data_IF_029871021387
#
_entry.id   IF_029871021387
#
_cell.length_a   1.000
_cell.length_b   1.000
_cell.length_c   1.000
_cell.angle_alpha   90.00
_cell.angle_beta   90.00
_cell.angle_gamma   90.00
#
_symmetry.space_group_name_H-M   'P 1'
#
loop_
_entity.id
_entity.type
_entity.pdbx_description
1 polymer ?
#
# COMPACT_ATOMS: atom_id res chain seq x y z
N UNK A 1 -32.36 5.69 -30.79
CA UNK A 1 -32.76 6.47 -29.80
C UNK A 1 -32.19 5.82 -28.49
N UNK A 2 -31.12 5.57 -27.58
CA UNK A 2 -30.70 4.80 -26.88
C UNK A 2 -31.09 5.55 -25.67
N UNK A 3 -31.70 4.55 -24.87
CA UNK A 3 -32.21 4.87 -23.78
C UNK A 3 -30.98 5.57 -22.67
N UNK A 4 -31.32 6.60 -21.78
CA UNK A 4 -30.20 6.75 -21.19
C UNK A 4 -30.81 5.67 -19.93
N UNK A 5 -29.23 4.97 -19.70
CA UNK A 5 -29.74 4.35 -18.35
C UNK A 5 -29.75 5.26 -17.08
N UNK A 6 -31.16 5.17 -16.15
CA UNK A 6 -31.12 5.47 -14.89
C UNK A 6 -30.39 5.27 -13.82
N UNK A 7 -29.18 6.32 -13.60
CA UNK A 7 -28.11 6.15 -12.97
C UNK A 7 -28.25 6.19 -11.43
N UNK A 8 -29.57 5.90 -10.67
CA UNK A 8 -29.57 5.71 -9.47
C UNK A 8 -29.34 4.76 -8.65
N UNK A 9 -28.26 3.99 -8.97
CA UNK A 9 -27.95 2.60 -8.14
C UNK A 9 -26.68 2.75 -7.59
N UNK A 10 -26.05 1.87 -6.92
CA UNK A 10 -24.41 1.39 -6.77
C UNK A 10 -23.89 1.44 -8.08
N UNK A 11 -22.69 2.44 -7.94
CA UNK A 11 -21.62 1.93 -9.38
C UNK A 11 -20.34 1.41 -9.40
N UNK A 12 -20.45 0.90 -10.26
CA UNK A 12 -19.34 0.14 -10.75
C UNK A 12 -17.58 1.48 -10.52
N UNK A 13 -16.91 1.10 -10.24
CA UNK A 13 -15.30 1.66 -10.19
C UNK A 13 -14.40 1.46 -11.07
N UNK A 14 -13.94 1.87 -12.09
CA UNK A 14 -13.24 1.47 -13.44
C UNK A 14 -12.07 2.37 -12.85
N UNK A 15 -10.95 2.01 -12.71
CA UNK A 15 -9.53 2.93 -12.45
C UNK A 15 -8.40 2.61 -13.65
N UNK A 16 -7.80 3.75 -14.08
CA UNK A 16 -7.12 4.01 -15.01
C UNK A 16 -5.69 3.93 -14.30
N UNK A 17 -4.83 3.11 -13.87
CA UNK A 17 -3.88 2.98 -12.98
C UNK A 17 -2.66 4.04 -12.86
N UNK A 18 -2.44 3.89 -14.67
CA UNK A 18 -1.32 4.80 -14.79
C UNK A 18 -1.85 6.24 -14.72
N UNK A 19 -2.79 6.75 -14.76
CA UNK A 19 -3.17 8.20 -14.56
C UNK A 19 -3.33 8.77 -13.18
N UNK A 20 -3.15 7.96 -12.20
CA UNK A 20 -2.87 8.54 -10.99
C UNK A 20 -1.55 8.87 -10.22
N UNK A 21 -1.60 9.63 -9.02
CA UNK A 21 -0.58 9.91 -8.75
C UNK A 21 0.34 8.81 -8.16
N UNK A 22 1.63 8.62 -7.81
CA UNK A 22 2.42 7.66 -7.07
C UNK A 22 2.69 8.76 -5.83
N UNK A 23 1.92 8.53 -4.44
CA UNK A 23 3.00 8.98 -3.26
C UNK A 23 3.65 8.10 -2.88
N UNK A 24 4.58 8.96 -2.26
CA UNK A 24 6.02 8.16 -1.67
C UNK A 24 5.85 7.69 -0.17
N UNK A 25 5.97 6.57 -0.40
CA UNK A 25 5.95 5.52 1.40
C UNK A 25 7.30 5.61 1.36
N UNK A 26 8.48 6.31 1.35
CA UNK A 26 9.70 5.85 1.41
C UNK A 26 11.04 6.29 0.86
N UNK A 27 12.16 5.72 1.17
CA UNK A 27 13.20 5.79 0.05
C UNK A 27 12.76 4.56 -0.69
N UNK A 28 12.88 4.79 -2.65
CA UNK A 28 12.69 3.56 -3.34
C UNK A 28 11.36 2.68 -3.47
N UNK A 29 10.12 3.51 -2.46
CA UNK A 29 8.95 3.20 -2.25
C UNK A 29 7.80 3.67 -2.32
N UNK A 30 6.94 3.56 -3.40
CA UNK A 30 5.60 4.13 -3.50
C UNK A 30 4.59 3.14 -3.71
N UNK A 31 3.53 4.17 -3.42
CA UNK A 31 1.93 3.71 -3.41
C UNK A 31 0.97 4.58 -4.35
N UNK A 32 -0.08 3.95 -5.21
CA UNK A 32 -1.37 4.54 -5.65
C UNK A 32 -2.82 4.33 -4.94
N UNK A 33 -3.37 5.12 -4.12
CA UNK A 33 -4.76 4.06 -3.73
C UNK A 33 -5.81 4.13 -5.34
N UNK A 34 -6.12 2.83 -5.42
CA UNK A 34 -7.10 2.39 -6.02
C UNK A 34 -8.53 2.38 -6.09
N UNK A 35 -8.65 1.97 -4.54
CA UNK A 35 -9.68 2.27 -3.72
C UNK A 35 -10.15 2.28 -2.54
N UNK A 36 -10.81 3.23 -2.01
CA UNK A 36 -11.14 3.61 -0.18
C UNK A 36 -12.53 2.91 -0.64
N UNK A 37 -12.87 1.90 0.33
CA UNK A 37 -14.67 1.61 0.71
C UNK A 37 -15.05 2.38 1.93
N UNK A 38 -16.31 3.46 1.71
CA UNK A 38 -16.89 3.83 2.84
C UNK A 38 -17.49 3.02 3.26
N UNK A 39 -17.82 1.92 3.00
CA UNK A 39 -19.35 0.71 3.36
C UNK A 39 -18.36 -0.55 4.64
N UNK A 40 -17.27 -0.64 4.15
CA UNK A 40 -16.06 -1.77 4.46
C UNK A 40 -15.12 -1.46 5.28
N UNK A 41 -14.63 0.17 4.93
CA UNK A 41 -13.28 0.67 5.76
C UNK A 41 -11.82 -0.10 4.54
N UNK A 42 -12.23 -0.89 3.90
CA UNK A 42 -10.98 -1.23 3.06
C UNK A 42 -10.81 -0.87 1.74
N UNK A 43 -9.58 -0.73 2.12
CA UNK A 43 -8.70 0.37 1.16
C UNK A 43 -7.63 -0.61 -0.23
N UNK A 44 -7.53 -0.12 -1.25
CA UNK A 44 -6.73 -1.30 -2.48
C UNK A 44 -5.59 -0.51 -2.58
N UNK A 45 -4.57 -0.90 -2.48
CA UNK A 45 -3.34 0.00 -3.29
C UNK A 45 -2.67 -0.47 -4.33
N UNK A 46 -2.15 -0.06 -4.92
CA UNK A 46 -0.61 -0.73 -6.07
C UNK A 46 0.83 -0.22 -5.43
N UNK A 47 1.47 -0.59 -5.34
CA UNK A 47 3.08 -0.87 -4.39
C UNK A 47 4.03 -0.92 -5.59
N UNK A 48 5.02 0.01 -5.28
CA UNK A 48 5.71 0.14 -6.57
C UNK A 48 7.03 0.22 -5.24
N UNK A 49 8.12 -0.91 -5.62
CA UNK A 49 9.54 -0.74 -4.73
C UNK A 49 10.52 -0.93 -6.41
N UNK A 50 12.09 0.08 -5.64
CA UNK A 50 12.46 -0.20 -6.59
C UNK A 50 13.76 -0.87 -6.14
N UNK A 51 14.76 -1.71 -7.23
CA UNK A 51 15.65 -2.00 -6.62
C UNK A 51 16.40 -1.95 -5.44
N UNK A 52 16.91 -2.73 -4.63
CA UNK A 52 17.43 -2.38 -3.04
C UNK A 52 16.80 -1.73 -2.38
N UNK A 53 15.37 -1.37 -2.44
CA UNK A 53 14.62 -0.11 -1.50
C UNK A 53 14.23 -1.23 -0.21
N UNK A 54 13.90 -0.84 0.62
CA UNK A 54 13.44 -1.63 1.76
C UNK A 54 11.67 -1.03 2.47
N UNK A 55 10.46 -2.07 1.92
CA UNK A 55 9.54 -1.24 3.11
C UNK A 55 9.73 -1.58 4.61
N UNK A 56 9.43 -0.10 5.01
CA UNK A 56 9.33 -0.52 6.76
C UNK A 56 9.18 -1.35 7.49
N UNK A 57 9.50 -1.51 8.79
CA UNK A 57 8.53 -2.44 9.07
C UNK A 57 7.15 -1.96 10.14
N UNK A 58 6.15 -2.76 10.03
CA UNK A 58 4.83 -2.66 10.42
C UNK A 58 4.61 -3.54 10.94
N UNK A 59 3.20 -3.68 11.69
CA UNK A 59 2.26 -4.44 11.80
C UNK A 59 1.02 -4.58 11.46
N UNK A 60 0.22 -5.09 11.33
CA UNK A 60 -1.18 -5.20 10.34
C UNK A 60 -2.07 -5.56 11.79
N UNK A 61 -3.08 -4.44 11.74
CA UNK A 61 -4.07 -4.37 12.88
C UNK A 61 -5.39 -4.53 12.32
N UNK A 62 -5.48 -5.03 10.83
CA UNK A 62 -6.05 -5.63 10.58
C UNK A 62 -5.41 -6.83 9.11
N UNK A 63 -6.43 -7.66 8.27
CA UNK A 63 -5.63 -8.66 7.46
C UNK A 63 -4.98 -7.77 5.89
N UNK A 64 -4.57 -8.04 5.41
CA UNK A 64 -4.04 -7.82 4.34
C UNK A 64 -3.95 -8.76 3.23
N UNK A 65 -4.23 -8.98 1.82
CA UNK A 65 -3.95 -9.43 0.68
C UNK A 65 -3.25 -8.99 -0.45
N UNK A 66 -2.22 -9.54 -0.93
CA UNK A 66 -1.57 -8.99 -2.14
C UNK A 66 -1.34 -9.95 -3.31
N UNK A 67 -1.05 -9.37 -4.72
CA UNK A 67 -1.17 -9.82 -5.62
C UNK A 67 0.15 -9.55 -6.68
N UNK A 68 1.57 -10.23 -5.93
CA UNK A 68 2.84 -9.94 -7.16
C UNK A 68 2.22 -9.93 -8.66
N UNK A 69 2.46 -8.53 -9.56
CA UNK A 69 2.19 -8.07 -10.87
C UNK A 69 3.59 -8.54 -11.87
N UNK A 70 4.85 -7.90 -11.10
CA UNK A 70 6.08 -7.89 -11.98
C UNK A 70 7.00 -8.00 -10.42
N UNK A 71 8.09 -8.06 -11.10
CA UNK A 71 9.56 -8.71 -9.76
C UNK A 71 9.23 -9.47 -8.77
N UNK A 72 10.56 -9.48 -7.77
CA UNK A 72 10.22 -10.14 -6.76
C UNK A 72 10.64 -9.31 -5.26
N UNK A 73 10.14 -9.65 -4.38
CA UNK A 73 11.04 -9.10 -3.22
C UNK A 73 10.61 -10.16 -1.88
N UNK A 74 11.44 -9.84 -0.86
CA UNK A 74 11.93 -11.10 -0.22
C UNK A 74 10.57 -10.69 1.03
N UNK A 75 9.75 -11.62 1.45
CA UNK A 75 9.00 -11.23 2.34
C UNK A 75 8.98 -12.62 3.66
N UNK A 76 8.27 -12.72 4.32
CA UNK A 76 8.54 -13.43 5.95
C UNK A 76 8.08 -14.56 5.28
N UNK A 77 7.19 -14.84 4.41
CA UNK A 77 7.10 -16.50 4.33
C UNK A 77 8.01 -16.84 3.26
N UNK A 78 9.00 -15.89 2.32
CA UNK A 78 9.83 -16.46 1.02
C UNK A 78 9.74 -15.30 0.49
N UNK A 79 10.45 -16.17 -0.69
CA UNK A 79 10.29 -14.77 -1.62
C UNK A 79 9.27 -14.70 -2.49
N UNK A 80 8.53 -13.93 -2.45
CA UNK A 80 6.91 -13.12 -3.27
C UNK A 80 8.00 -12.82 -4.99
N UNK A 81 7.32 -13.80 -5.77
CA UNK A 81 7.51 -13.34 -7.14
C UNK A 81 5.98 -13.31 -8.00
N UNK A 82 6.30 -12.20 -9.50
CA UNK A 82 5.10 -12.33 -10.46
C UNK A 82 4.31 -13.42 -10.20
N UNK A 83 3.37 -12.86 -10.44
CA UNK A 83 1.87 -14.21 -9.75
C UNK A 83 1.76 -14.78 -8.87
N UNK A 84 2.54 -14.47 -7.59
CA UNK A 84 2.16 -15.19 -6.31
C UNK A 84 1.29 -14.17 -5.62
N UNK A 85 0.25 -14.81 -4.93
CA UNK A 85 -0.47 -14.24 -4.09
C UNK A 85 -0.16 -14.16 -2.87
N UNK A 86 0.01 -13.47 -1.75
CA UNK A 86 0.20 -13.53 -0.47
C UNK A 86 -0.92 -12.72 0.66
N UNK A 87 -1.00 -13.63 1.67
CA UNK A 87 -2.03 -13.03 3.03
C UNK A 87 -1.30 -13.14 4.36
N UNK A 88 -1.54 -11.88 4.39
CA UNK A 88 -1.08 -10.98 6.08
C UNK A 88 -1.86 -11.40 6.87
N UNK A 89 -2.31 -12.07 7.53
CA UNK A 89 -3.05 -12.05 9.12
C UNK A 89 -3.11 -10.76 10.02
N UNK A 90 -4.68 -10.74 10.44
CA UNK A 90 -4.47 -9.53 11.81
C UNK A 90 -2.92 -9.88 12.40
N UNK A 91 -2.47 -9.00 13.60
CA UNK A 91 -1.35 -9.08 14.30
C UNK A 91 -0.11 -10.16 13.57
N UNK A 92 -0.17 -9.94 12.27
CA UNK A 92 1.15 -10.14 11.51
C UNK A 92 2.51 -8.54 11.34
N UNK A 93 3.33 -9.25 12.08
CA UNK A 93 3.98 -8.48 11.94
C UNK A 93 5.72 -8.16 10.88
N UNK A 94 5.89 -7.36 9.90
CA UNK A 94 6.74 -7.52 9.54
C UNK A 94 8.10 -6.83 9.57
N UNK A 95 9.27 -7.42 9.35
CA UNK A 95 10.19 -6.83 9.31
C UNK A 95 10.94 -5.71 8.20
N UNK A 96 11.76 -5.40 7.82
CA UNK A 96 11.89 -4.65 6.66
C UNK A 96 12.00 -5.59 5.12
N UNK A 97 10.95 -5.45 4.64
CA UNK A 97 10.95 -6.52 3.13
C UNK A 97 11.98 -5.69 1.86
N UNK A 98 13.00 -6.13 1.87
CA UNK A 98 14.03 -6.04 0.88
C UNK A 98 12.81 -6.44 -0.69
N UNK A 99 13.06 -5.32 -1.20
CA UNK A 99 13.02 -5.43 -2.99
C UNK A 99 14.41 -5.92 -3.51
N UNK A 100 15.02 -7.15 -4.21
CA UNK A 100 15.81 -7.12 -5.05
C UNK A 100 16.14 -6.65 -6.05
N UNK A 101 14.71 -6.74 -7.00
CA UNK A 101 14.31 -6.21 -8.03
C UNK A 101 13.24 -5.25 -7.89
N UNK A 102 13.34 -4.36 -9.10
CA UNK A 102 12.14 -3.40 -9.42
C UNK A 102 10.94 -4.07 -9.40
N UNK A 103 10.16 -4.18 -8.32
CA UNK A 103 8.42 -5.09 -7.94
C UNK A 103 7.50 -4.08 -8.24
N UNK A 104 6.18 -4.65 -8.41
CA UNK A 104 5.00 -4.22 -8.21
C UNK A 104 4.04 -5.13 -7.73
N UNK A 105 3.31 -4.63 -7.08
CA UNK A 105 1.97 -5.87 -6.59
C UNK A 105 0.69 -4.76 -6.18
N UNK A 106 -0.60 -5.15 -6.13
CA UNK A 106 -1.38 -5.10 -5.61
C UNK A 106 -1.81 -5.73 -4.21
N UNK A 107 -1.85 -4.71 -3.04
CA UNK A 107 -2.39 -4.74 -1.62
C UNK A 107 -3.44 -4.46 -1.77
N UNK A 108 -4.85 -5.15 -1.07
CA UNK A 108 -6.02 -4.81 0.24
C UNK A 108 -5.82 -5.22 1.07
N UNK A 109 -6.36 -4.10 2.18
CA UNK A 109 -5.91 -3.94 3.39
C UNK A 109 -7.34 -3.62 4.01
N UNK A 110 -7.70 -4.41 5.08
CA UNK A 110 -8.94 -5.09 5.73
C UNK A 110 -9.14 -3.76 6.70
N UNK A 111 -7.53 -3.52 7.53
CA UNK A 111 -7.61 -2.69 8.99
C UNK A 111 -6.31 -1.64 8.93
N UNK A 112 -6.07 -1.52 9.85
CA UNK A 112 -5.04 -0.64 10.14
C UNK A 112 -3.66 -1.27 9.72
N UNK A 113 -2.74 -0.32 9.30
CA UNK A 113 -1.25 -0.76 9.78
C UNK A 113 -0.74 0.45 10.27
N UNK A 114 -0.03 -0.52 11.30
CA UNK A 114 1.09 0.20 12.36
C UNK A 114 2.90 0.43 11.87
N UNK A 115 2.60 1.53 11.39
CA UNK A 115 4.59 1.53 11.14
C UNK A 115 5.08 1.34 12.57
N UNK A 116 6.33 0.68 12.67
CA UNK A 116 7.15 1.05 13.74
C UNK A 116 8.55 1.48 13.61
N UNK A 117 9.10 2.02 14.44
CA UNK A 117 10.43 2.14 14.58
C UNK A 117 11.33 1.11 15.08
N UNK A 118 12.71 1.18 14.99
CA UNK A 118 13.30 -0.10 15.40
C UNK A 118 13.33 -0.27 16.70
N UNK A 119 12.69 0.29 17.75
CA UNK A 119 12.62 -0.56 19.09
C UNK A 119 11.09 -1.15 19.18
N UNK A 120 10.43 -1.09 18.23
CA UNK A 120 9.24 -2.04 18.03
C UNK A 120 7.88 -0.84 18.53
N UNK A 121 8.12 0.28 18.60
CA UNK A 121 6.91 1.35 19.26
C UNK A 121 6.21 1.94 18.33
N UNK A 122 5.36 1.97 18.28
CA UNK A 122 4.79 2.90 16.78
C UNK A 122 4.99 3.98 16.42
N UNK A 123 5.54 4.53 15.42
CA UNK A 123 6.06 5.64 14.50
C UNK A 123 5.03 6.49 14.36
N UNK A 124 3.82 5.70 13.21
CA UNK A 124 2.65 6.10 12.78
C UNK A 124 1.65 4.94 12.37
N UNK A 125 0.01 5.52 12.71
CA UNK A 125 -0.91 4.33 12.62
C UNK A 125 -1.46 5.03 11.11
N UNK A 126 -1.81 3.91 9.92
CA UNK A 126 -1.93 4.19 8.73
C UNK A 126 -3.39 3.45 8.49
N UNK A 127 -4.37 4.60 8.99
CA UNK A 127 -5.72 3.94 8.44
C UNK A 127 -6.88 4.36 7.72
N UNK A 128 -8.32 3.89 8.19
CA UNK A 128 -9.06 4.37 7.10
C UNK A 128 -9.06 5.89 6.85
N UNK A 129 -9.39 6.49 8.02
CA UNK A 129 -9.25 8.14 7.78
C UNK A 129 -8.00 8.41 7.17
N UNK A 130 -6.68 8.07 7.65
CA UNK A 130 -5.73 8.45 6.30
C UNK A 130 -5.83 8.24 5.01
N UNK A 131 -6.17 7.00 4.44
CA UNK A 131 -6.95 6.42 3.34
C UNK A 131 -7.85 7.28 2.69
N UNK A 132 -8.63 7.50 3.23
CA UNK A 132 -9.91 8.40 2.69
C UNK A 132 -9.45 9.86 2.47
N UNK A 133 -8.51 10.23 3.45
CA UNK A 133 -8.26 11.85 3.32
C UNK A 133 -7.64 12.10 1.79
N UNK A 134 -6.00 10.52 1.91
CA UNK A 134 -5.41 10.52 0.54
C UNK A 134 -6.57 10.51 -0.76
N UNK A 135 -7.50 9.53 -0.50
CA UNK A 135 -8.35 9.28 -1.50
C UNK A 135 -9.04 10.66 -2.25
N UNK A 136 -9.40 11.51 -1.08
CA UNK A 136 -10.72 12.71 -1.62
C UNK A 136 -9.35 13.50 -2.10
N UNK A 137 -8.17 13.62 -1.57
CA UNK A 137 -7.28 14.98 -2.48
C UNK A 137 -6.48 14.53 -3.84
N UNK A 138 -6.86 13.34 -3.72
CA UNK A 138 -6.49 12.40 -4.97
C UNK A 138 -7.32 12.82 -6.42
N UNK A 139 -8.93 12.24 -5.07
CA UNK A 139 -9.90 12.47 -6.60
C UNK A 139 -10.22 14.54 -7.19
N UNK A 140 -9.61 15.35 -6.10
CA UNK A 140 -9.93 16.70 -6.27
C UNK A 140 -8.64 16.86 -7.28
N UNK A 141 -7.85 16.21 -7.99
CA UNK A 141 -6.95 16.79 -8.42
C UNK A 141 -5.36 17.31 -7.97
N UNK A 142 -5.97 16.99 -6.21
CA UNK A 142 -5.02 17.48 -5.35
C UNK A 142 -3.23 16.67 -5.28
N UNK A 143 -2.27 17.21 -5.66
CA UNK A 143 -1.26 16.78 -5.27
C UNK A 143 -0.84 16.44 -3.82
N UNK A 144 -1.52 15.77 -3.26
CA UNK A 144 -1.78 15.42 -1.44
C UNK A 144 0.09 15.12 -1.38
N UNK A 145 0.45 15.81 -0.52
CA UNK A 145 1.80 15.55 0.11
C UNK A 145 1.48 14.59 1.34
N UNK A 146 1.60 12.85 1.17
CA UNK A 146 1.50 12.38 2.32
C UNK A 146 3.16 12.79 2.86
N UNK A 147 3.53 13.30 3.64
CA UNK A 147 4.81 12.88 4.07
C UNK A 147 4.73 12.04 4.99
N UNK A 148 4.43 11.05 4.85
CA UNK A 148 4.95 9.23 5.91
C UNK A 148 6.52 10.05 6.28
N UNK A 149 6.77 10.54 6.99
CA UNK A 149 8.31 10.22 7.91
C UNK A 149 8.61 9.24 8.21
N UNK A 150 9.09 8.58 7.26
CA UNK A 150 9.33 7.06 7.48
C UNK A 150 10.90 7.35 7.24
N UNK A 151 11.60 8.01 8.76
CA UNK A 151 12.82 8.25 8.55
C UNK A 151 13.93 6.76 8.43
N UNK A 152 14.19 6.37 7.24
CA UNK A 152 15.09 5.68 7.21
C UNK A 152 16.48 6.13 7.21
N UNK A 153 17.01 5.53 9.12
CA UNK A 153 18.29 6.02 9.19
C UNK A 153 19.56 5.35 7.69
N UNK A 154 20.07 5.83 7.17
CA UNK A 154 21.04 5.26 6.16
C UNK A 154 22.28 4.53 6.76
N UNK A 155 22.11 3.23 7.01
CA UNK A 155 23.46 2.98 7.64
C UNK A 155 23.55 1.92 8.94
N UNK A 156 23.17 0.86 9.20
CA UNK A 156 23.67 -0.37 9.62
C UNK A 156 23.71 -1.68 8.15
N UNK A 157 25.08 -1.79 7.89
CA UNK A 157 25.56 -3.14 7.18
C UNK A 157 25.49 -4.19 8.53
N UNK A 158 25.22 -5.16 8.68
CA UNK A 158 25.91 -6.13 9.72
C UNK A 158 25.31 -7.18 10.21
N UNK A 159 25.26 -8.17 10.27
CA UNK A 159 25.32 -9.22 10.66
C UNK A 159 23.93 -10.33 10.45
#
# INVERSE_FOLDING_TARGET
MSAAESTTGPKDLLVHCKDLPWYPLGPGTWFKLLRVSEETGVWTSLIKMEAGSRFAPHKHLGAAEFFVIRGEFDYRAGTAKAGDYGYEPLGAIHGATTCTVESEYVITTYGPIAFLNEDGSVQMLYDFAAAKKLWDEQQAGQAGSLTLSVAVTPGQRGF
#
